data_IF_732643488707
#
_entry.id   IF_732643488707
#
_cell.length_a   1.000
_cell.length_b   1.000
_cell.length_c   1.000
_cell.angle_alpha   90.00
_cell.angle_beta   90.00
_cell.angle_gamma   90.00
#
_symmetry.space_group_name_H-M   'P 1'
#
loop_
_entity.id
_entity.type
_entity.pdbx_description
1 polymer ?
#
# COMPACT_ATOMS: atom_id res chain seq x y z
N UNK A 1 20.99 -35.63 3.16
CA UNK A 1 20.97 -36.31 4.80
C UNK A 1 20.04 -34.72 5.27
N UNK A 2 20.50 -33.49 5.09
CA UNK A 2 19.80 -32.35 5.92
C UNK A 2 18.53 -32.29 4.93
N UNK A 3 18.34 -32.13 3.73
CA UNK A 3 17.15 -32.02 3.09
C UNK A 3 15.79 -32.88 3.43
N UNK A 4 16.62 -34.30 3.49
CA UNK A 4 15.31 -35.84 4.24
C UNK A 4 15.14 -34.87 5.53
N UNK A 5 15.71 -34.49 6.17
CA UNK A 5 15.15 -34.44 7.58
C UNK A 5 14.74 -33.36 7.80
N UNK A 6 14.78 -31.60 6.97
CA UNK A 6 13.84 -30.78 6.36
C UNK A 6 12.07 -31.51 6.14
N UNK A 7 12.17 -32.35 5.33
CA UNK A 7 10.83 -32.82 5.16
C UNK A 7 10.37 -33.55 5.79
N UNK A 8 11.02 -34.40 6.46
CA UNK A 8 10.52 -35.49 7.67
C UNK A 8 9.64 -34.70 9.04
N UNK A 9 10.55 -33.77 9.10
CA UNK A 9 10.02 -32.97 10.44
C UNK A 9 8.39 -33.07 10.38
N UNK A 10 7.60 -33.08 8.76
CA UNK A 10 6.41 -32.76 8.79
C UNK A 10 5.62 -33.49 9.01
N UNK A 11 6.43 -35.05 8.72
CA UNK A 11 5.52 -36.28 9.29
C UNK A 11 6.46 -37.43 10.08
N UNK A 12 7.44 -37.11 10.54
CA UNK A 12 7.94 -38.16 11.62
C UNK A 12 8.92 -37.10 12.70
N UNK A 13 8.30 -36.15 13.11
CA UNK A 13 9.07 -35.23 14.05
C UNK A 13 9.26 -35.57 14.87
N UNK A 14 9.30 -37.05 15.84
CA UNK A 14 10.06 -37.29 17.07
C UNK A 14 11.02 -37.83 16.81
N UNK A 15 11.55 -38.67 15.66
CA UNK A 15 12.39 -38.98 14.83
C UNK A 15 13.19 -38.74 14.79
N UNK A 16 13.29 -37.33 14.22
CA UNK A 16 13.44 -36.45 13.37
C UNK A 16 14.38 -35.28 14.82
N UNK A 17 13.84 -34.77 15.28
CA UNK A 17 13.79 -33.81 16.34
C UNK A 17 15.11 -34.63 17.43
N UNK A 18 14.35 -35.98 17.35
CA UNK A 18 15.39 -36.72 18.30
C UNK A 18 17.41 -36.55 17.61
N UNK A 19 17.31 -36.55 16.22
CA UNK A 19 18.59 -36.96 15.74
C UNK A 19 18.76 -35.09 15.63
N UNK A 20 18.70 -34.14 15.46
CA UNK A 20 18.47 -32.67 15.55
C UNK A 20 18.95 -32.50 16.46
N UNK A 21 18.89 -32.94 17.52
CA UNK A 21 19.26 -32.58 19.23
C UNK A 21 20.17 -33.14 19.67
N UNK A 22 20.50 -34.38 18.98
CA UNK A 22 21.76 -35.14 19.46
C UNK A 22 22.87 -34.76 18.79
N UNK A 23 22.88 -33.90 17.65
CA UNK A 23 23.86 -33.66 16.76
C UNK A 23 23.30 -32.00 16.03
N UNK A 24 23.33 -31.27 16.89
CA UNK A 24 22.50 -30.23 16.46
C UNK A 24 23.18 -29.49 15.15
N UNK A 25 23.32 -29.02 13.40
CA UNK A 25 23.75 -28.57 12.66
C UNK A 25 22.82 -27.51 12.05
N UNK A 26 23.86 -26.45 12.46
CA UNK A 26 22.85 -25.15 11.65
C UNK A 26 22.29 -24.72 10.04
N UNK A 27 23.26 -25.91 9.43
CA UNK A 27 22.79 -25.66 8.41
C UNK A 27 21.39 -26.09 7.55
N UNK A 28 20.97 -27.14 8.43
CA UNK A 28 19.64 -27.26 7.89
C UNK A 28 18.74 -25.93 8.18
N UNK A 29 18.85 -25.21 9.36
CA UNK A 29 17.77 -24.44 9.85
C UNK A 29 18.14 -22.73 8.72
N UNK A 30 19.03 -23.16 8.49
CA UNK A 30 19.65 -22.20 7.51
C UNK A 30 18.93 -22.38 6.17
N UNK A 31 19.15 -23.23 5.61
CA UNK A 31 18.21 -23.72 4.38
C UNK A 31 16.65 -23.54 4.68
N UNK A 32 16.05 -23.50 5.83
CA UNK A 32 14.88 -23.43 6.07
C UNK A 32 14.33 -21.80 5.81
N UNK A 33 16.02 -20.99 6.35
CA UNK A 33 15.20 -19.25 6.34
C UNK A 33 15.56 -19.47 4.70
N UNK A 34 16.12 -19.36 4.15
CA UNK A 34 16.77 -19.53 2.53
C UNK A 34 15.24 -19.69 2.01
N UNK A 35 14.85 -20.92 1.93
CA UNK A 35 13.12 -21.84 1.50
C UNK A 35 12.35 -20.60 2.16
N UNK A 36 12.08 -20.24 2.95
CA UNK A 36 11.10 -19.17 3.72
C UNK A 36 11.13 -17.84 2.54
N UNK A 37 12.84 -17.22 2.47
CA UNK A 37 12.48 -16.09 1.73
C UNK A 37 12.38 -15.83 0.96
N UNK A 38 13.03 -17.15 -0.39
CA UNK A 38 12.53 -17.70 -1.27
C UNK A 38 10.47 -17.78 -1.63
N UNK A 39 10.12 -17.94 -0.63
CA UNK A 39 8.85 -18.80 -1.23
C UNK A 39 7.59 -17.11 -0.42
N UNK A 40 8.09 -17.00 0.71
CA UNK A 40 7.17 -15.54 1.02
C UNK A 40 8.14 -14.57 -0.23
N UNK A 41 8.51 -14.27 -0.64
CA UNK A 41 9.24 -12.99 -1.60
C UNK A 41 7.90 -13.30 -3.04
N UNK A 42 8.20 -14.51 -2.97
CA UNK A 42 7.27 -15.25 -4.91
C UNK A 42 6.04 -15.09 -4.03
N UNK A 43 5.47 -14.99 -3.24
CA UNK A 43 4.16 -14.78 -2.39
C UNK A 43 3.76 -13.49 -2.26
N UNK A 44 4.34 -12.22 -2.53
CA UNK A 44 4.45 -10.51 -2.50
C UNK A 44 4.58 -10.53 -3.76
N UNK A 45 5.52 -11.32 -4.21
CA UNK A 45 5.40 -10.97 -5.83
C UNK A 45 4.00 -11.18 -6.70
N UNK A 46 3.74 -11.90 -6.35
CA UNK A 46 2.50 -12.76 -6.57
C UNK A 46 1.22 -12.19 -6.00
N UNK A 47 1.11 -11.30 -4.49
CA UNK A 47 0.27 -10.37 -4.76
C UNK A 47 -0.05 -9.12 -5.41
N UNK A 48 1.26 -8.97 -4.98
CA UNK A 48 1.73 -7.24 -5.48
C UNK A 48 1.78 -7.33 -7.40
N UNK A 49 1.80 -8.35 -7.68
CA UNK A 49 1.46 -8.24 -9.60
C UNK A 49 0.08 -7.72 -9.77
N UNK A 50 -1.26 -8.04 -8.51
CA UNK A 50 -2.49 -7.55 -8.60
C UNK A 50 -2.99 -6.49 -8.59
N UNK A 51 -2.05 -5.75 -7.26
CA UNK A 51 -2.68 -5.17 -7.14
C UNK A 51 -2.07 -3.44 -7.90
N UNK A 52 -3.49 -3.07 -7.74
CA UNK A 52 -2.49 -2.03 -8.96
C UNK A 52 -3.57 -0.23 -8.58
N UNK A 53 -2.25 0.74 -8.09
CA UNK A 53 -2.61 2.03 -7.40
C UNK A 53 -2.43 3.07 -8.83
N UNK A 54 -3.41 3.75 -8.38
CA UNK A 54 -4.03 4.67 -9.54
C UNK A 54 -2.37 5.66 -8.96
N UNK A 55 -1.99 6.23 -10.53
CA UNK A 55 -0.92 7.46 -10.43
C UNK A 55 -1.30 8.51 -10.66
N UNK A 56 -0.38 9.59 -10.21
CA UNK A 56 -0.87 11.00 -10.28
C UNK A 56 -0.02 11.69 -10.99
N UNK A 57 -0.37 12.91 -11.86
CA UNK A 57 0.82 14.31 -12.02
C UNK A 57 0.09 15.47 -10.97
N UNK A 58 0.61 16.00 -10.22
CA UNK A 58 2.64 15.72 -9.65
C UNK A 58 2.00 14.13 -9.42
N UNK A 59 3.24 13.84 -9.00
CA UNK A 59 3.65 12.59 -8.34
C UNK A 59 3.84 12.40 -7.41
N UNK A 60 3.24 11.39 -6.30
CA UNK A 60 2.96 10.81 -4.85
C UNK A 60 2.04 11.24 -4.25
N UNK A 61 0.62 11.19 -4.92
CA UNK A 61 -0.68 11.79 -4.36
C UNK A 61 -0.46 13.26 -4.07
N UNK A 62 0.24 14.32 -4.54
CA UNK A 62 0.45 15.61 -3.99
C UNK A 62 -0.38 16.52 -4.63
N UNK A 63 -1.86 16.41 -4.85
CA UNK A 63 -2.86 17.29 -4.99
C UNK A 63 -2.67 18.33 -5.06
N UNK A 64 -2.14 18.93 -4.08
CA UNK A 64 -2.67 20.22 -3.77
C UNK A 64 -0.91 20.96 -4.07
N UNK A 65 0.07 20.23 -5.20
CA UNK A 65 1.66 20.88 -4.97
C UNK A 65 1.32 22.20 -5.94
N UNK A 66 0.44 22.56 -6.93
CA UNK A 66 0.58 23.34 -7.78
C UNK A 66 -0.12 24.53 -7.10
N UNK A 67 -1.75 24.10 -6.37
CA UNK A 67 -2.26 24.97 -5.63
C UNK A 67 -1.49 25.70 -4.37
N UNK A 68 -0.76 24.89 -3.42
CA UNK A 68 0.10 25.89 -2.82
C UNK A 68 1.07 26.73 -2.79
N UNK A 69 0.70 27.13 -4.28
CA UNK A 69 2.48 27.98 -4.82
C UNK A 69 1.35 29.24 -5.35
N UNK A 70 1.41 30.20 -5.38
CA UNK A 70 0.03 31.73 -5.77
C UNK A 70 1.16 31.76 -7.12
N UNK A 71 2.45 31.89 -6.54
CA UNK A 71 3.46 32.48 -8.15
C UNK A 71 2.95 31.95 -9.02
N UNK A 72 2.92 30.65 -8.89
CA UNK A 72 2.99 29.77 -10.27
C UNK A 72 1.97 29.62 -11.52
N UNK A 73 0.72 30.99 -10.48
CA UNK A 73 -0.59 31.19 -11.33
C UNK A 73 -0.14 32.80 -12.13
N UNK A 74 -1.25 32.94 -12.84
CA UNK A 74 -1.30 34.16 -13.52
C UNK A 74 -2.46 34.22 -13.50
N UNK A 75 -3.39 35.91 -13.96
CA UNK A 75 -4.64 36.15 -13.82
C UNK A 75 -5.06 37.74 -14.37
N UNK A 76 -5.94 37.95 -14.31
CA UNK A 76 -6.53 39.24 -15.48
C UNK A 76 -5.85 40.06 -14.46
N UNK A 77 -5.35 41.44 -15.27
CA UNK A 77 -4.89 42.23 -14.41
C UNK A 77 -5.91 43.07 -13.58
N UNK A 78 -5.82 43.37 -12.26
CA UNK A 78 -6.32 44.16 -10.97
C UNK A 78 -6.92 42.93 -10.52
N UNK A 79 -6.64 41.61 -10.89
CA UNK A 79 -7.37 40.22 -10.02
C UNK A 79 -6.23 40.19 -8.87
N UNK A 80 -6.39 39.73 -7.74
CA UNK A 80 -5.64 39.31 -6.57
C UNK A 80 -5.84 38.05 -6.31
N UNK A 81 -4.66 37.37 -6.26
CA UNK A 81 -4.42 35.70 -6.02
C UNK A 81 -4.08 35.80 -4.67
N UNK A 82 -4.72 34.98 -3.30
CA UNK A 82 -4.45 34.89 -2.60
C UNK A 82 -4.14 33.18 -1.66
N UNK A 83 -3.93 33.07 -0.61
CA UNK A 83 -4.03 31.92 0.31
C UNK A 83 -5.51 31.99 0.88
N UNK A 84 -6.09 31.04 0.99
CA UNK A 84 -7.66 30.80 1.63
C UNK A 84 -7.06 29.59 2.73
N UNK A 85 -7.03 30.04 4.12
CA UNK A 85 -6.74 28.75 5.16
C UNK A 85 -8.20 28.70 5.86
N UNK A 86 -9.45 29.01 5.99
CA UNK A 86 -10.47 29.03 6.52
C UNK A 86 -11.37 27.72 5.24
N UNK A 87 -11.59 27.72 4.54
CA UNK A 87 -12.29 27.30 2.94
C UNK A 87 -11.54 26.49 2.36
N UNK A 88 -11.11 25.17 2.38
CA UNK A 88 -10.29 24.27 1.89
C UNK A 88 -10.79 22.68 2.45
N UNK A 89 -10.20 21.94 1.42
CA UNK A 89 -10.45 20.45 1.45
C UNK A 89 -9.90 20.40 2.42
N UNK A 90 -10.11 19.71 3.70
CA UNK A 90 -8.94 19.27 4.72
C UNK A 90 -8.43 18.00 4.70
N UNK A 91 -7.26 17.80 3.56
CA UNK A 91 -7.02 16.46 3.32
C UNK A 91 -5.08 16.74 3.64
N UNK A 92 -4.81 15.32 3.63
CA UNK A 92 -3.13 15.88 3.61
C UNK A 92 -2.35 16.27 2.31
N UNK A 93 -3.35 15.04 1.07
CA UNK A 93 -3.03 15.34 -0.54
C UNK A 93 -3.54 16.84 -1.13
N UNK A 94 -4.25 17.10 -0.63
CA UNK A 94 -4.68 18.43 -0.87
C UNK A 94 -4.21 19.66 -0.58
N UNK A 95 -3.22 19.79 0.62
CA UNK A 95 -2.56 20.79 1.24
C UNK A 95 -3.34 21.13 2.16
N UNK A 96 -2.73 22.46 2.41
CA UNK A 96 -3.23 23.72 4.17
C UNK A 96 -4.09 24.56 3.48
N UNK A 97 -3.86 24.95 2.32
CA UNK A 97 -4.64 26.23 1.71
C UNK A 97 -5.22 25.83 0.73
N UNK A 98 -6.32 26.66 -0.11
CA UNK A 98 -6.59 26.77 -1.14
C UNK A 98 -5.96 28.24 -2.12
N UNK A 99 -5.75 27.83 -3.15
CA UNK A 99 -5.78 29.58 -3.83
C UNK A 99 -7.26 30.16 -4.40
N UNK A 100 -7.60 31.60 -3.65
CA UNK A 100 -8.38 32.43 -4.41
C UNK A 100 -8.09 33.45 -5.37
N UNK A 101 -8.86 33.43 -6.42
CA UNK A 101 -8.41 34.36 -7.18
C UNK A 101 -10.11 35.56 -6.76
N UNK A 102 -9.34 36.74 -6.64
CA UNK A 102 -10.74 37.56 -6.55
C UNK A 102 -10.71 39.15 -7.87
N UNK A 103 -11.59 39.10 -8.40
CA UNK A 103 -11.77 39.96 -9.49
C UNK A 103 -13.21 40.94 -9.04
N UNK A 104 -12.89 42.18 -8.73
CA UNK A 104 -14.25 43.22 -9.29
C UNK A 104 -14.35 43.82 -10.33
N UNK A 105 -15.67 43.96 -10.24
CA UNK A 105 -16.41 44.98 -11.12
C UNK A 105 -15.48 43.62 -12.96
N UNK A 106 -15.91 42.94 -12.62
CA UNK A 106 -15.71 41.82 -14.40
C UNK A 106 -16.94 41.01 -14.75
N UNK A 107 -17.06 40.98 -15.51
CA UNK A 107 -17.82 39.75 -16.18
C UNK A 107 -16.92 38.53 -16.70
N UNK A 108 -15.89 38.56 -16.50
CA UNK A 108 -15.06 37.52 -17.03
C UNK A 108 -13.87 37.53 -15.99
N UNK A 109 -13.31 36.43 -15.70
CA UNK A 109 -11.71 35.78 -15.44
C UNK A 109 -10.82 34.69 -15.93
N UNK A 110 -10.06 35.05 -16.19
CA UNK A 110 -9.11 33.83 -16.00
C UNK A 110 -8.34 33.26 -15.12
N UNK A 111 -7.49 32.23 -15.38
CA UNK A 111 -6.67 31.38 -14.25
C UNK A 111 -5.61 30.52 -14.88
N UNK A 112 -4.99 30.62 -14.53
CA UNK A 112 -3.49 30.30 -15.43
C UNK A 112 -2.35 29.00 -14.50
N UNK A 113 -2.27 28.42 -15.03
CA UNK A 113 -0.82 27.87 -13.86
C UNK A 113 -0.01 27.21 -15.89
N UNK A 114 1.01 28.67 -16.26
CA UNK A 114 1.69 28.37 -17.57
C UNK A 114 2.77 27.42 -17.45
N UNK A 115 2.96 26.63 -16.76
CA UNK A 115 4.03 25.94 -16.61
C UNK A 115 3.95 24.71 -15.71
N UNK A 116 3.86 23.65 -15.67
CA UNK A 116 3.83 22.43 -15.01
C UNK A 116 4.83 21.88 -14.46
N UNK A 117 5.99 22.77 -14.77
CA UNK A 117 7.37 22.22 -14.65
C UNK A 117 8.33 21.26 -15.55
N UNK A 118 7.68 20.20 -15.35
CA UNK A 118 7.48 19.09 -16.53
C UNK A 118 5.80 18.94 -17.29
N UNK A 119 6.51 18.01 -18.43
CA UNK A 119 5.38 17.84 -19.42
C UNK A 119 4.56 16.56 -19.25
N UNK A 120 3.19 16.67 -19.63
CA UNK A 120 2.83 15.24 -18.86
C UNK A 120 2.27 14.83 -20.22
N UNK A 121 1.88 13.57 -19.90
CA UNK A 121 2.00 12.48 -21.29
C UNK A 121 0.04 12.35 -20.80
N UNK A 122 -0.41 12.56 -21.89
CA UNK A 122 -1.80 12.43 -21.67
C UNK A 122 -2.57 11.42 -23.14
N UNK A 123 -1.27 11.21 -23.81
CA UNK A 123 -1.93 10.25 -24.74
C UNK A 123 -2.47 8.89 -24.66
N UNK A 124 -3.07 8.08 -25.23
CA UNK A 124 -3.74 6.94 -24.76
C UNK A 124 -2.84 5.88 -23.79
N UNK A 125 -1.73 6.17 -23.92
CA UNK A 125 -0.92 5.17 -22.97
C UNK A 125 -0.55 6.18 -21.78
N UNK A 126 -1.07 7.53 -21.48
CA UNK A 126 -0.47 8.41 -20.47
C UNK A 126 -1.86 8.51 -19.45
N UNK A 127 -1.49 9.84 -19.25
CA UNK A 127 -3.07 9.86 -18.05
C UNK A 127 -4.21 10.32 -19.08
N UNK A 128 -5.34 9.84 -18.13
CA UNK A 128 -6.45 9.88 -19.02
C UNK A 128 -7.26 10.88 -18.36
N UNK A 129 -7.33 11.54 -17.37
CA UNK A 129 -8.34 12.40 -16.87
C UNK A 129 -7.48 13.57 -16.24
N UNK A 130 -7.76 14.55 -16.13
CA UNK A 130 -7.52 15.67 -15.41
C UNK A 130 -8.36 15.95 -14.31
N UNK A 131 -8.41 16.35 -12.89
CA UNK A 131 -9.39 16.54 -11.80
C UNK A 131 -8.30 17.93 -11.53
N UNK A 132 -9.92 18.60 -11.32
CA UNK A 132 -9.83 19.63 -10.18
C UNK A 132 -10.72 20.21 -9.45
N UNK A 133 -10.53 20.54 -8.11
CA UNK A 133 -11.38 20.93 -6.80
C UNK A 133 -11.29 22.58 -6.62
N UNK A 134 -13.13 23.28 -7.40
CA UNK A 134 -13.55 24.71 -7.64
C UNK A 134 -13.81 24.28 -7.19
N UNK A 135 -14.58 25.75 -6.27
CA UNK A 135 -15.46 26.53 -5.81
C UNK A 135 -15.51 27.77 -6.28
N UNK A 136 -16.72 28.32 -6.70
CA UNK A 136 -16.95 29.66 -7.28
C UNK A 136 -18.08 29.84 -6.10
N UNK A 137 -17.18 31.26 -5.13
CA UNK A 137 -17.76 31.79 -4.12
C UNK A 137 -18.65 32.82 -4.38
N UNK A 138 -18.51 33.75 -5.66
CA UNK A 138 -19.68 35.04 -6.15
C UNK A 138 -18.86 35.15 -7.67
N UNK A 139 -19.73 35.63 -8.57
CA UNK A 139 -21.10 35.34 -8.12
C UNK A 139 -22.04 34.04 -7.89
N UNK A 140 -23.06 34.24 -7.23
CA UNK A 140 -23.74 32.65 -6.79
C UNK A 140 -24.50 32.71 -8.00
N UNK A 141 -24.33 32.40 -9.55
CA UNK A 141 -24.48 31.69 -10.22
C UNK A 141 -23.42 30.87 -11.12
N UNK A 142 -24.39 30.04 -11.94
CA UNK A 142 -22.95 29.38 -12.69
C UNK A 142 -22.70 30.03 -13.65
N UNK A 143 -20.95 29.94 -14.37
CA UNK A 143 -21.07 30.66 -15.83
C UNK A 143 -21.69 30.36 -16.78
N UNK A 144 -21.87 31.36 -17.61
CA UNK A 144 -22.41 31.38 -19.26
C UNK A 144 -21.39 30.59 -20.03
N UNK A 145 -20.28 30.73 -19.89
CA UNK A 145 -19.13 29.93 -20.90
C UNK A 145 -18.32 29.77 -19.76
N UNK A 146 -17.98 28.71 -19.91
CA UNK A 146 -16.26 27.94 -19.40
C UNK A 146 -15.98 27.17 -20.13
N UNK A 147 -14.23 27.41 -20.47
CA UNK A 147 -13.32 26.36 -20.75
C UNK A 147 -12.16 26.41 -20.21
N UNK A 148 -11.88 25.40 -20.74
CA UNK A 148 -10.32 24.90 -20.38
C UNK A 148 -9.68 24.75 -21.54
N UNK A 149 -8.30 25.03 -20.87
CA UNK A 149 -7.27 25.09 -22.46
C UNK A 149 -6.19 24.00 -21.78
N UNK A 150 -5.62 23.55 -22.16
CA UNK A 150 -4.32 23.02 -21.97
C UNK A 150 -3.17 23.18 -23.07
N UNK A 151 -2.29 23.50 -22.62
CA UNK A 151 -1.22 24.23 -23.26
C UNK A 151 -0.22 22.79 -23.54
N UNK A 152 0.45 22.69 -25.10
CA UNK A 152 1.55 21.96 -25.62
C UNK A 152 2.67 22.32 -26.13
N UNK A 153 3.63 22.54 -25.34
CA UNK A 153 4.99 22.97 -25.51
C UNK A 153 4.85 24.72 -25.27
N UNK A 154 3.70 25.22 -26.12
CA UNK A 154 3.77 26.70 -25.84
C UNK A 154 2.36 27.25 -25.59
N UNK A 155 2.19 28.55 -25.09
CA UNK A 155 0.72 28.85 -25.20
C UNK A 155 0.23 29.02 -26.75
N UNK A 156 0.67 29.21 -27.76
CA UNK A 156 0.00 29.02 -29.16
C UNK A 156 -0.20 27.66 -29.44
N UNK A 157 -0.05 26.54 -28.56
CA UNK A 157 -0.89 25.45 -28.96
C UNK A 157 -1.31 24.44 -28.01
N UNK A 158 -2.62 24.42 -28.41
CA UNK A 158 -2.93 23.99 -27.18
C UNK A 158 -4.67 23.28 -27.37
N UNK A 159 -5.14 22.50 -26.46
CA UNK A 159 -6.49 21.77 -26.78
C UNK A 159 -7.74 22.49 -25.37
N UNK A 160 -8.47 22.81 -26.34
CA UNK A 160 -9.79 23.65 -25.54
C UNK A 160 -11.02 22.77 -25.14
N UNK A 161 -11.50 22.59 -24.12
CA UNK A 161 -12.78 21.91 -23.71
C UNK A 161 -13.53 22.85 -23.00
N UNK A 162 -14.80 22.59 -23.80
CA UNK A 162 -16.38 23.26 -23.15
C UNK A 162 -16.44 22.85 -21.89
N UNK A 163 -16.06 23.27 -20.72
CA UNK A 163 -16.69 23.02 -19.40
C UNK A 163 -18.38 23.73 -19.40
N UNK A 164 -18.69 24.26 -19.70
CA UNK A 164 -19.83 24.96 -19.24
C UNK A 164 -21.07 24.24 -19.10
N UNK A 165 -21.39 22.91 -19.93
CA UNK A 165 -22.44 22.29 -19.01
C UNK A 165 -22.19 21.74 -17.63
N UNK A 166 -20.79 21.18 -17.25
CA UNK A 166 -20.06 20.47 -16.29
C UNK A 166 -20.33 21.37 -14.95
N UNK A 167 -20.25 22.67 -15.45
CA UNK A 167 -19.85 23.98 -14.32
C UNK A 167 -21.51 24.66 -13.82
N UNK A 168 -22.51 24.47 -15.38
CA UNK A 168 -23.56 24.93 -14.81
C UNK A 168 -24.68 23.55 -14.14
N UNK A 169 -24.45 22.66 -14.28
CA UNK A 169 -24.79 21.48 -12.93
C UNK A 169 -24.04 21.38 -11.83
N UNK A 170 -22.84 22.19 -11.59
CA UNK A 170 -22.23 22.14 -10.80
C UNK A 170 -22.95 23.10 -9.69
N UNK A 171 -23.08 22.73 -8.16
CA UNK A 171 -23.94 23.77 -6.96
C UNK A 171 -22.57 24.90 -6.67
N UNK A 172 -23.11 25.72 -6.78
CA UNK A 172 -22.75 27.18 -6.51
C UNK A 172 -22.11 27.21 -4.82
N UNK A 173 -21.09 28.11 -4.97
CA UNK A 173 -21.03 28.21 -3.45
C UNK A 173 -20.06 26.69 -2.37
N UNK A 174 -19.96 25.56 -2.92
CA UNK A 174 -19.01 24.38 -2.95
C UNK A 174 -18.24 23.38 -3.71
N UNK A 175 -17.77 23.01 -2.66
CA UNK A 175 -16.67 22.64 -3.86
C UNK A 175 -17.03 21.10 -4.62
N UNK A 176 -16.69 21.51 -5.71
CA UNK A 176 -17.09 20.46 -6.62
C UNK A 176 -15.26 20.09 -7.24
N UNK A 177 -15.62 18.72 -7.75
CA UNK A 177 -15.10 17.84 -8.30
C UNK A 177 -15.28 17.66 -9.58
N UNK A 178 -14.28 18.96 -10.68
CA UNK A 178 -14.12 18.36 -11.72
C UNK A 178 -13.34 17.34 -12.65
N UNK A 179 -13.75 16.43 -13.09
CA UNK A 179 -13.16 15.19 -13.64
C UNK A 179 -13.00 15.11 -15.63
N UNK A 180 -11.52 15.64 -15.79
CA UNK A 180 -12.32 15.90 -17.52
C UNK A 180 -11.27 15.30 -18.17
N UNK A 181 -11.88 14.16 -18.94
CA UNK A 181 -11.04 12.92 -19.86
C UNK A 181 -10.27 13.73 -20.79
N UNK A 182 -8.83 13.65 -21.23
CA UNK A 182 -7.65 14.27 -21.60
C UNK A 182 -7.41 12.98 -22.67
N UNK A 183 -6.53 13.43 -24.05
CA UNK A 183 -5.90 12.83 -24.84
C UNK A 183 -6.98 11.86 -25.73
N UNK A 184 -8.34 12.54 -25.66
CA UNK A 184 -9.26 12.28 -26.61
C UNK A 184 -10.29 12.53 -26.54
N UNK A 185 -11.42 12.44 -27.68
CA UNK A 185 -12.75 13.35 -27.34
C UNK A 185 -13.01 14.51 -27.83
N UNK A 186 -13.85 15.62 -27.00
CA UNK A 186 -14.31 16.43 -27.02
C UNK A 186 -13.65 17.53 -27.26
N UNK A 187 -12.40 18.33 -27.42
CA UNK A 187 -11.26 18.75 -27.22
C UNK A 187 -10.83 18.86 -28.77
N UNK A 188 -10.96 20.74 -28.96
CA UNK A 188 -10.70 21.25 -29.75
C UNK A 188 -9.03 21.80 -30.01
N UNK A 189 -8.47 21.33 -31.21
CA UNK A 189 -7.14 21.34 -31.49
C UNK A 189 -6.94 22.99 -31.78
N UNK A 190 -5.90 23.38 -31.19
CA UNK A 190 -5.58 25.13 -32.15
C UNK A 190 -4.05 25.37 -32.05
N UNK A 191 -3.57 25.62 -33.08
CA UNK A 191 -2.14 25.44 -33.68
C UNK A 191 -1.73 23.91 -34.12
N UNK A 192 -0.21 23.20 -33.10
CA UNK A 192 -0.21 21.99 -33.64
C UNK A 192 0.27 21.19 -31.69
N UNK A 193 -0.84 21.08 -31.31
CA UNK A 193 -0.60 20.45 -30.53
C UNK A 193 -0.65 18.72 -30.08
N UNK A 194 0.10 18.43 -28.94
CA UNK A 194 0.60 16.99 -29.18
C UNK A 194 0.03 16.84 -27.24
N UNK A 195 -0.54 15.78 -27.31
CA UNK A 195 -0.65 15.18 -26.07
C UNK A 195 0.47 14.31 -24.99
N UNK A 196 1.11 14.47 -25.77
CA UNK A 196 2.48 14.11 -25.11
C UNK A 196 2.72 14.56 -24.00
N UNK A 197 3.12 16.06 -24.32
CA UNK A 197 3.82 16.95 -24.23
C UNK A 197 2.84 18.13 -23.67
N UNK A 198 1.89 18.28 -22.81
CA UNK A 198 0.85 18.68 -21.57
C UNK A 198 1.57 19.90 -20.94
N UNK A 199 1.79 20.97 -20.92
CA UNK A 199 2.98 21.50 -20.17
C UNK A 199 2.56 22.87 -19.21
N UNK A 200 0.66 23.32 -19.55
CA UNK A 200 0.24 24.05 -18.72
C UNK A 200 -1.20 23.89 -18.86
N UNK A 201 -1.96 24.84 -18.10
CA UNK A 201 -3.36 24.63 -17.83
C UNK A 201 -3.80 26.58 -17.99
N UNK A 202 -5.05 26.40 -18.47
CA UNK A 202 -5.93 28.46 -18.08
C UNK A 202 -7.50 27.51 -18.28
N UNK A 203 -8.10 27.86 -16.99
CA UNK A 203 -9.60 28.10 -17.05
C UNK A 203 -10.14 29.58 -17.28
N UNK A 204 -10.90 29.44 -18.64
CA UNK A 204 -12.07 30.96 -18.73
C UNK A 204 -12.97 30.80 -18.15
N UNK A 205 -13.93 31.77 -17.54
CA UNK A 205 -15.20 31.22 -16.87
C UNK A 205 -15.91 32.99 -17.24
N UNK A 206 -17.06 32.95 -17.98
CA UNK A 206 -17.56 34.27 -18.41
C UNK A 206 -18.82 33.98 -17.53
N UNK A 207 -19.38 35.25 -16.78
CA UNK A 207 -20.76 35.75 -16.36
C UNK A 207 -21.85 36.67 -17.02
N UNK A 208 -22.92 36.63 -16.96
CA UNK A 208 -23.96 37.39 -17.58
C UNK A 208 -23.84 38.51 -16.99
N UNK A 209 -23.41 39.01 -15.76
CA UNK A 209 -23.62 40.61 -15.39
C UNK A 209 -21.86 40.61 -14.62
N UNK A 210 -21.67 42.01 -15.12
CA UNK A 210 -20.48 42.78 -14.40
C UNK A 210 -20.58 42.27 -12.70
N UNK A 211 -19.86 41.64 -12.20
CA UNK A 211 -19.86 41.44 -10.52
C UNK A 211 -18.08 41.19 -9.94
N UNK A 212 -18.71 41.22 -8.55
CA UNK A 212 -17.42 40.50 -7.61
C UNK A 212 -17.50 39.25 -8.23
N UNK A 213 -16.29 38.60 -8.65
CA UNK A 213 -15.67 37.54 -8.91
C UNK A 213 -14.69 36.95 -7.92
N UNK A 214 -15.20 35.92 -7.10
CA UNK A 214 -14.29 35.32 -6.63
C UNK A 214 -14.33 33.67 -6.54
N UNK A 215 -13.51 33.09 -6.89
CA UNK A 215 -13.35 31.50 -7.17
C UNK A 215 -11.72 30.92 -6.38
N UNK A 216 -12.30 29.57 -5.73
CA UNK A 216 -10.98 29.07 -5.18
C UNK A 216 -11.10 27.50 -6.12
N UNK A 217 -9.60 27.40 -6.50
CA UNK A 217 -9.23 25.68 -6.10
C UNK A 217 -8.46 25.42 -5.43
N UNK A 218 -8.74 23.83 -5.64
CA UNK A 218 -7.49 22.98 -4.57
C UNK A 218 -7.63 21.97 -5.55
N UNK A 219 -6.07 21.25 -5.20
CA UNK A 219 -6.12 19.65 -5.92
C UNK A 219 -5.91 19.92 -7.37
N UNK A 220 -5.25 20.10 -8.06
CA UNK A 220 -5.30 20.52 -9.46
C UNK A 220 -4.33 18.97 -9.86
N UNK A 221 -4.87 18.08 -10.88
CA UNK A 221 -3.66 16.98 -11.16
C UNK A 221 -4.26 16.31 -12.16
N UNK A 222 -3.38 15.40 -12.94
CA UNK A 222 -3.66 14.31 -14.03
C UNK A 222 -3.73 12.77 -13.47
N UNK A 223 -4.61 12.42 -13.67
CA UNK A 223 -4.71 10.46 -13.35
C UNK A 223 -5.38 9.52 -13.97
N UNK A 224 -5.15 8.20 -13.70
CA UNK A 224 -6.23 7.59 -14.78
C UNK A 224 -5.02 6.40 -15.25
N UNK A 225 -3.70 6.51 -14.96
CA UNK A 225 -2.86 5.63 -14.71
C UNK A 225 -3.21 4.18 -13.89
N UNK A 226 -2.82 3.60 -13.50
CA UNK A 226 -2.85 2.65 -12.54
C UNK A 226 -1.97 1.32 -13.19
N UNK A 227 -0.67 1.30 -11.92
CA UNK A 227 0.65 0.85 -11.93
C UNK A 227 1.29 -0.27 -10.68
N UNK A 228 1.57 -1.56 -10.59
CA UNK A 228 1.47 -2.12 -9.60
C UNK A 228 2.54 -1.70 -8.88
N UNK A 229 3.06 -1.87 -7.28
CA UNK A 229 4.36 -1.13 -6.90
C UNK A 229 5.69 -1.80 -7.32
N UNK A 230 5.69 -3.07 -8.07
CA UNK A 230 6.52 -3.39 -9.05
C UNK A 230 6.66 -2.76 -9.95
N UNK A 231 6.00 -2.24 -11.38
CA UNK A 231 6.00 -1.65 -11.70
C UNK A 231 6.68 0.01 -11.73
N UNK A 232 6.34 0.88 -10.69
CA UNK A 232 6.87 1.90 -9.89
C UNK A 232 8.03 1.61 -10.14
N UNK A 233 8.59 0.76 -8.86
CA UNK A 233 9.94 0.91 -8.61
C UNK A 233 10.17 -0.21 -8.38
N UNK A 234 10.62 -1.89 -9.23
CA UNK A 234 10.89 -2.88 -9.02
C UNK A 234 12.46 -2.89 -8.04
N UNK A 235 12.89 -2.14 -8.29
CA UNK A 235 14.62 -2.73 -7.16
C UNK A 235 14.10 -2.47 -5.79
N UNK A 236 13.61 -1.12 -5.74
CA UNK A 236 13.34 -0.79 -4.21
C UNK A 236 12.06 -1.90 -3.70
N UNK A 237 11.02 -1.87 -4.39
CA UNK A 237 10.18 -3.30 -4.16
C UNK A 237 10.49 -4.35 -3.73
N UNK A 238 12.05 -5.23 -4.39
CA UNK A 238 12.59 -6.39 -4.20
C UNK A 238 13.44 -6.33 -2.88
N UNK A 239 14.21 -5.16 -3.02
CA UNK A 239 15.00 -5.24 -1.64
C UNK A 239 14.20 -5.10 -0.21
N UNK A 240 13.33 -4.01 -0.43
CA UNK A 240 12.28 -3.89 0.30
C UNK A 240 11.79 -5.16 1.42
N UNK A 241 11.31 -6.19 0.76
CA UNK A 241 10.95 -7.26 0.90
C UNK A 241 12.08 -7.94 0.88
N UNK A 242 12.64 -8.51 0.50
CA UNK A 242 13.86 -9.21 0.80
C UNK A 242 14.09 -8.97 2.58
N UNK A 243 14.44 -7.99 2.68
CA UNK A 243 14.71 -6.99 4.29
C UNK A 243 13.96 -7.57 5.19
N UNK A 244 12.55 -7.34 4.81
CA UNK A 244 11.43 -7.63 5.81
C UNK A 244 11.14 -8.66 5.69
N UNK A 245 11.33 -9.97 4.82
CA UNK A 245 11.12 -11.18 5.18
C UNK A 245 11.88 -12.30 5.74
N UNK A 246 13.49 -11.53 5.49
CA UNK A 246 14.74 -11.78 6.41
C UNK A 246 14.46 -11.68 7.55
N UNK A 247 14.29 -10.63 7.84
CA UNK A 247 14.19 -10.20 9.38
C UNK A 247 12.89 -10.69 10.41
N UNK A 248 11.95 -10.69 9.87
CA UNK A 248 10.79 -11.57 10.22
C UNK A 248 10.78 -13.30 10.35
N UNK A 249 11.97 -13.68 9.31
CA UNK A 249 11.90 -14.90 10.21
C UNK A 249 12.94 -15.14 10.86
N UNK A 250 13.92 -14.07 10.93
CA UNK A 250 15.14 -14.10 11.93
C UNK A 250 14.56 -13.87 13.64
N UNK A 251 13.78 -13.21 13.81
CA UNK A 251 13.06 -12.35 14.84
C UNK A 251 12.23 -13.57 15.39
N UNK A 252 11.26 -13.99 14.46
CA UNK A 252 10.39 -15.12 14.80
C UNK A 252 11.41 -16.39 15.53
N UNK A 253 12.41 -16.76 14.71
CA UNK A 253 13.00 -17.87 15.26
C UNK A 253 14.19 -17.64 16.80
N UNK A 254 14.39 -16.15 16.69
CA UNK A 254 15.18 -16.01 17.86
C UNK A 254 14.57 -15.84 19.25
N UNK A 255 13.10 -15.05 18.80
CA UNK A 255 12.07 -14.87 20.15
C UNK A 255 11.56 -16.18 20.14
N UNK A 256 11.37 -17.09 19.43
CA UNK A 256 10.56 -18.36 20.13
C UNK A 256 11.46 -18.78 20.55
N UNK A 257 12.40 -19.24 20.50
CA UNK A 257 13.53 -20.03 20.72
C UNK A 257 14.34 -19.63 22.43
N UNK A 258 14.26 -17.74 22.62
CA UNK A 258 14.89 -17.23 23.38
C UNK A 258 13.58 -17.82 24.67
N UNK A 259 12.24 -17.24 23.97
CA UNK A 259 11.00 -18.03 25.11
C UNK A 259 10.88 -18.94 25.30
N UNK A 260 11.15 -20.54 24.80
CA UNK A 260 10.77 -21.69 24.98
C UNK A 260 12.08 -21.78 25.87
N UNK A 261 13.41 -21.50 25.86
CA UNK A 261 14.54 -21.63 26.34
C UNK A 261 14.37 -21.02 27.78
N UNK A 262 13.63 -19.62 28.08
CA UNK A 262 13.63 -19.03 29.50
C UNK A 262 11.77 -19.72 30.23
N UNK A 263 11.45 -20.20 29.59
CA UNK A 263 10.07 -21.38 30.07
C UNK A 263 10.35 -22.21 30.19
N UNK A 264 11.17 -23.33 29.69
CA UNK A 264 12.15 -24.20 29.95
C UNK A 264 12.68 -24.41 31.23
N UNK A 265 13.85 -22.96 31.49
CA UNK A 265 14.75 -23.42 32.55
C UNK A 265 14.10 -23.04 33.92
N UNK A 266 12.66 -21.76 33.72
CA UNK A 266 12.03 -21.10 34.67
C UNK A 266 11.00 -22.44 35.17
N UNK A 267 10.67 -23.57 34.73
CA UNK A 267 10.05 -24.78 34.88
C UNK A 267 11.14 -25.73 35.23
N UNK A 268 12.74 -25.39 35.94
CA UNK A 268 13.27 -26.08 36.35
C UNK A 268 13.60 -27.32 35.26
N UNK A 269 13.61 -27.40 33.86
CA UNK A 269 13.66 -28.21 33.10
C UNK A 269 14.84 -27.87 32.59
N UNK A 270 15.84 -29.14 32.00
CA UNK A 270 17.17 -28.86 31.57
C UNK A 270 17.32 -28.68 29.76
N UNK A 271 17.85 -27.91 29.59
CA UNK A 271 18.07 -27.64 28.07
C UNK A 271 19.06 -26.81 28.10
N UNK A 272 19.88 -26.97 26.76
CA UNK A 272 20.75 -26.17 26.07
C UNK A 272 20.36 -25.35 24.96
N UNK A 273 20.93 -24.56 24.99
CA UNK A 273 20.98 -23.37 23.79
C UNK A 273 20.82 -23.68 21.99
N UNK A 274 21.75 -24.27 21.58
CA UNK A 274 22.15 -24.42 20.65
C UNK A 274 21.13 -25.69 19.88
N UNK A 275 21.15 -26.67 20.34
CA UNK A 275 20.14 -27.98 19.93
C UNK A 275 18.87 -27.39 19.82
N UNK A 276 18.26 -26.47 21.19
CA UNK A 276 16.83 -26.22 20.78
C UNK A 276 16.91 -25.10 19.59
N UNK A 277 17.98 -23.86 19.85
CA UNK A 277 17.87 -23.03 18.52
C UNK A 277 17.67 -23.68 16.96
N UNK A 278 18.24 -25.03 16.82
CA UNK A 278 18.45 -25.29 15.50
C UNK A 278 17.07 -26.35 15.37
N UNK A 279 16.17 -27.02 16.76
CA UNK A 279 15.20 -27.48 16.34
C UNK A 279 14.20 -26.45 16.08
N UNK A 280 14.34 -25.44 16.67
CA UNK A 280 13.34 -24.21 16.52
C UNK A 280 12.82 -24.54 14.73
N UNK A 281 14.49 -23.50 14.39
CA UNK A 281 14.30 -23.11 12.99
C UNK A 281 14.26 -24.12 12.23
N UNK A 282 14.17 -25.66 12.36
CA UNK A 282 13.68 -26.46 11.34
C UNK A 282 12.01 -26.59 11.99
N UNK A 283 11.35 -26.40 12.82
CA UNK A 283 10.09 -26.46 12.92
C UNK A 283 9.43 -25.13 12.30
N UNK A 284 9.97 -24.20 12.18
CA UNK A 284 9.42 -23.03 10.92
C UNK A 284 9.62 -23.50 9.59
N UNK A 285 9.67 -24.91 9.42
CA UNK A 285 9.11 -25.22 7.56
C UNK A 285 7.95 -25.01 7.34
N UNK A 286 6.73 -25.44 8.81
CA UNK A 286 5.72 -25.72 8.60
C UNK A 286 5.28 -23.92 7.86
N UNK A 287 5.98 -22.62 8.12
CA UNK A 287 5.28 -21.47 7.71
C UNK A 287 5.72 -21.33 6.27
N UNK A 288 6.15 -22.20 5.69
CA UNK A 288 6.58 -22.32 4.07
C UNK A 288 5.27 -22.93 3.18
N UNK A 289 5.30 -24.22 4.14
CA UNK A 289 3.74 -24.79 3.29
C UNK A 289 2.18 -23.63 3.12
N UNK A 290 2.49 -23.16 4.31
CA UNK A 290 1.52 -21.65 4.17
C UNK A 290 1.34 -20.95 3.40
N UNK A 291 2.91 -20.50 3.37
CA UNK A 291 3.21 -19.53 1.94
C UNK A 291 3.01 -19.74 1.03
N UNK A 292 3.45 -21.36 0.61
CA UNK A 292 2.92 -21.80 -0.49
C UNK A 292 1.59 -22.37 -1.08
N UNK A 293 0.43 -22.58 0.40
CA UNK A 293 -1.03 -22.64 0.16
C UNK A 293 -1.39 -21.45 -0.51
N UNK A 294 -0.88 -19.87 0.17
CA UNK A 294 -0.88 -18.64 -0.25
C UNK A 294 -0.76 -18.38 -1.85
N UNK A 295 0.32 -18.30 -1.99
CA UNK A 295 0.54 -18.52 -3.56
C UNK A 295 -0.49 -18.92 -4.00
N UNK A 296 -0.79 -19.96 -4.25
CA UNK A 296 -1.50 -20.96 -5.00
C UNK A 296 -2.94 -19.69 -4.89
N UNK A 297 -3.51 -20.03 -3.71
CA UNK A 297 -4.61 -19.07 -3.52
C UNK A 297 -5.04 -17.69 -4.36
N UNK A 298 -3.29 -16.53 -4.16
CA UNK A 298 -3.53 -15.08 -5.20
C UNK A 298 -3.41 -15.88 -6.49
N UNK A 299 -3.45 -17.20 -7.26
CA UNK A 299 -3.73 -17.29 -8.68
C UNK A 299 -5.48 -16.67 -8.65
N UNK A 300 -5.99 -17.01 -7.67
CA UNK A 300 -7.27 -16.76 -8.26
C UNK A 300 -8.06 -15.59 -7.26
N UNK A 301 -7.05 -14.80 -7.06
CA UNK A 301 -7.61 -13.08 -6.79
C UNK A 301 -7.47 -12.65 -8.54
N UNK A 302 -8.56 -11.65 -8.76
CA UNK A 302 -8.90 -10.89 -9.53
C UNK A 302 -7.86 -9.91 -9.62
N UNK A 303 -7.36 -8.78 -10.45
CA UNK A 303 -6.55 -7.43 -10.59
C UNK A 303 -7.65 -6.65 -9.25
N UNK A 304 -6.75 -5.73 -8.50
CA UNK A 304 -7.64 -4.75 -7.44
C UNK A 304 -7.05 -3.56 -7.48
N UNK A 305 -7.60 -2.66 -8.55
CA UNK A 305 -7.54 -1.73 -8.33
C UNK A 305 -7.86 -0.11 -7.69
N UNK A 306 -6.70 0.50 -7.12
CA UNK A 306 -6.91 1.43 -5.81
C UNK A 306 -6.71 2.57 -6.44
N UNK A 307 -8.23 3.08 -6.49
CA UNK A 307 -8.18 4.47 -7.53
C UNK A 307 -7.85 5.73 -6.07
N UNK A 308 -7.32 6.69 -6.41
CA UNK A 308 -6.46 7.68 -5.58
C UNK A 308 -7.60 8.50 -4.46
N UNK A 309 -9.38 8.24 -4.49
CA UNK A 309 -10.37 8.41 -3.79
C UNK A 309 -9.74 7.61 -2.21
N UNK A 310 -9.76 6.31 -2.83
CA UNK A 310 -9.02 5.19 -1.24
C UNK A 310 -8.07 5.49 -0.97
N UNK A 311 -6.94 6.15 -1.73
CA UNK A 311 -5.53 6.24 -1.11
C UNK A 311 -5.79 7.45 -0.44
N UNK A 312 -6.49 8.85 -0.68
CA UNK A 312 -6.46 9.62 -0.33
C UNK A 312 -7.24 10.08 0.92
N UNK A 313 -8.24 8.92 0.97
CA UNK A 313 -9.16 8.90 2.07
C UNK A 313 -9.89 9.82 2.22
N UNK A 314 -10.73 9.60 1.13
CA UNK A 314 -12.14 10.93 0.85
C UNK A 314 -13.09 9.48 1.63
N UNK A 315 -13.99 10.28 3.08
CA UNK A 315 -14.37 9.48 4.02
C UNK A 315 -15.66 8.79 3.46
N UNK A 316 -16.52 9.42 2.52
CA UNK A 316 -17.72 8.68 1.83
C UNK A 316 -16.99 7.78 0.58
N UNK A 317 -15.92 7.97 -0.13
CA UNK A 317 -15.23 7.32 -1.40
C UNK A 317 -15.31 5.91 -0.59
N UNK A 318 -13.81 6.51 0.11
CA UNK A 318 -12.92 5.33 0.60
C UNK A 318 -13.90 4.41 1.51
N UNK A 319 -14.71 4.48 1.85
CA UNK A 319 -15.48 3.35 2.59
C UNK A 319 -16.24 2.63 1.46
N UNK A 320 -16.51 3.00 0.11
CA UNK A 320 -17.39 2.86 -0.88
C UNK A 320 -16.43 1.73 -1.49
N UNK A 321 -14.96 2.02 -1.63
CA UNK A 321 -13.68 1.38 -2.04
C UNK A 321 -13.41 -0.04 -1.10
N UNK A 322 -13.23 0.61 0.12
CA UNK A 322 -13.09 -0.37 1.17
C UNK A 322 -14.24 -1.60 1.27
N UNK A 323 -15.37 -1.02 1.13
CA UNK A 323 -16.05 -2.23 0.83
C UNK A 323 -16.46 -3.36 0.03
N UNK A 324 -15.89 -2.64 -1.39
CA UNK A 324 -15.59 -3.77 -2.81
C UNK A 324 -14.22 -4.28 -2.71
N UNK A 325 -13.06 -3.85 -2.27
CA UNK A 325 -11.75 -4.53 -1.96
C UNK A 325 -12.14 -5.66 -0.85
N UNK A 326 -12.33 -5.76 0.52
CA UNK A 326 -13.19 -6.33 1.48
C UNK A 326 -13.94 -7.49 1.01
N UNK A 327 -14.95 -6.79 -0.21
CA UNK A 327 -15.27 -8.39 -0.49
C UNK A 327 -14.88 -9.16 -1.85
N UNK A 328 -13.98 -8.67 -2.05
CA UNK A 328 -13.11 -8.89 -2.95
C UNK A 328 -12.64 -10.29 -2.54
N UNK A 329 -11.76 -9.49 -1.57
CA UNK A 329 -10.91 -10.76 -1.10
C UNK A 329 -11.04 -10.83 0.31
N UNK A 330 -12.32 -11.10 0.54
CA UNK A 330 -12.67 -12.05 1.85
C UNK A 330 -12.52 -13.70 1.38
N UNK A 331 -12.59 -14.11 0.81
CA UNK A 331 -12.49 -15.60 0.01
C UNK A 331 -10.91 -15.84 0.60
N UNK A 332 -9.92 -14.81 -0.23
CA UNK A 332 -8.30 -14.96 0.08
C UNK A 332 -7.96 -15.04 1.89
N UNK A 333 -8.33 -13.97 2.41
CA UNK A 333 -8.36 -13.43 3.67
C UNK A 333 -9.23 -15.22 4.61
N UNK A 334 -9.82 -15.41 4.46
CA UNK A 334 -10.49 -16.67 4.83
C UNK A 334 -9.79 -17.58 5.11
N UNK A 335 -9.05 -18.12 3.44
CA UNK A 335 -8.00 -19.09 3.00
C UNK A 335 -7.10 -18.93 4.07
N UNK A 336 -5.95 -17.47 4.28
CA UNK A 336 -5.08 -17.13 4.41
C UNK A 336 -5.38 -17.52 5.96
N UNK A 337 -6.23 -17.01 6.76
CA UNK A 337 -6.81 -17.00 8.48
C UNK A 337 -6.75 -18.33 8.94
N UNK A 338 -7.87 -19.54 8.10
CA UNK A 338 -7.56 -20.64 8.29
C UNK A 338 -6.15 -21.51 8.32
N UNK A 339 -5.36 -21.22 6.99
CA UNK A 339 -4.14 -22.08 7.47
C UNK A 339 -3.01 -21.48 7.74
N UNK A 340 -2.66 -20.05 8.79
CA UNK A 340 -2.80 -19.31 9.50
C UNK A 340 -2.66 -20.10 10.72
N UNK A 341 -3.48 -19.95 11.01
CA UNK A 341 -4.28 -20.87 12.62
C UNK A 341 -3.97 -22.11 12.81
N UNK A 342 -3.99 -23.14 11.47
CA UNK A 342 -3.43 -24.34 11.30
C UNK A 342 -2.02 -24.55 11.28
N UNK A 343 -0.89 -23.45 10.41
CA UNK A 343 0.12 -23.43 10.75
C UNK A 343 0.43 -23.13 12.44
N UNK A 344 0.02 -22.34 13.05
CA UNK A 344 0.24 -22.31 14.57
C UNK A 344 0.08 -23.20 15.29
N UNK A 345 -1.00 -24.20 15.63
CA UNK A 345 -1.26 -24.86 15.85
C UNK A 345 -0.05 -26.12 15.31
N UNK A 346 0.45 -26.12 14.44
CA UNK A 346 1.40 -27.14 14.14
C UNK A 346 2.66 -26.83 14.59
N UNK A 347 3.14 -25.54 14.54
CA UNK A 347 4.25 -25.03 15.36
C UNK A 347 4.32 -25.27 17.30
N UNK A 348 3.07 -25.33 17.50
CA UNK A 348 2.83 -25.21 18.78
C UNK A 348 3.01 -26.93 18.75
N UNK A 349 2.60 -28.26 18.40
CA UNK A 349 2.62 -29.11 18.26
C UNK A 349 4.22 -29.56 18.24
N UNK A 350 5.03 -29.30 17.35
CA UNK A 350 6.50 -29.28 17.04
C UNK A 350 7.06 -28.78 18.10
N UNK A 351 7.08 -27.78 18.45
CA UNK A 351 7.53 -27.02 19.73
C UNK A 351 7.21 -27.73 21.02
N UNK A 352 6.13 -28.53 21.65
CA UNK A 352 5.65 -29.20 21.97
C UNK A 352 6.29 -30.61 22.08
N UNK A 353 6.95 -31.10 21.20
CA UNK A 353 7.82 -32.37 20.80
C UNK A 353 9.18 -32.01 20.94
N UNK A 354 9.62 -30.81 20.23
CA UNK A 354 10.87 -30.20 20.36
C UNK A 354 11.09 -30.07 22.31
N UNK A 355 10.30 -29.44 23.24
CA UNK A 355 10.24 -29.63 24.43
C UNK A 355 10.37 -30.59 25.45
N UNK A 356 10.00 -31.59 25.11
CA UNK A 356 9.67 -32.83 25.61
C UNK A 356 10.82 -33.80 25.01
N UNK A 357 11.57 -33.53 23.72
CA UNK A 357 12.77 -34.33 23.35
C UNK A 357 14.04 -33.59 24.24
N UNK A 358 13.99 -32.58 24.01
CA UNK A 358 14.92 -31.99 24.70
C UNK A 358 15.62 -32.01 26.32
N UNK A 359 13.90 -32.31 26.79
CA UNK A 359 14.30 -31.95 28.49
C UNK A 359 14.27 -33.84 28.56
N UNK A 360 14.34 -34.67 27.68
CA UNK A 360 14.74 -36.06 28.38
C UNK A 360 15.53 -36.44 28.53
N UNK A 361 16.24 -37.19 29.97
CA UNK A 361 18.00 -37.49 30.32
C UNK A 361 18.54 -38.09 28.81
N UNK A 362 19.76 -38.06 28.61
CA UNK A 362 20.68 -38.11 27.62
C UNK A 362 21.32 -39.77 28.18
N UNK A 363 20.76 -40.60 29.21
CA UNK A 363 20.92 -41.77 29.84
C UNK A 363 20.97 -42.86 28.80
N UNK A 364 22.00 -43.47 28.19
CA UNK A 364 22.03 -44.65 27.44
C UNK A 364 21.88 -45.67 27.77
N UNK A 365 20.45 -46.52 27.42
CA UNK A 365 20.43 -47.99 27.97
C UNK A 365 19.19 -48.13 28.90
N UNK A 366 18.58 -46.44 29.84
CA UNK A 366 17.17 -46.62 30.30
C UNK A 366 16.19 -46.04 29.46
N UNK A 367 14.79 -46.29 30.53
CA UNK A 367 13.89 -46.24 29.90
C UNK A 367 13.70 -44.08 30.24
N UNK A 368 14.47 -43.46 29.50
CA UNK A 368 14.05 -42.22 30.31
C UNK A 368 13.04 -41.45 30.24
N UNK A 369 11.98 -41.01 31.39
CA UNK A 369 10.74 -40.77 31.25
C UNK A 369 11.18 -38.91 31.17
N UNK A 370 10.86 -38.48 29.95
CA UNK A 370 10.95 -37.30 30.06
C UNK A 370 10.39 -36.31 30.80
N UNK A 371 11.60 -35.39 31.40
CA UNK A 371 11.31 -34.16 32.34
C UNK A 371 10.22 -33.49 32.80
N UNK A 372 9.68 -33.62 31.35
CA UNK A 372 8.31 -32.50 31.25
C UNK A 372 7.43 -33.63 30.04
N UNK A 373 6.12 -33.76 30.72
CA UNK A 373 4.94 -34.30 30.02
C UNK A 373 4.38 -33.75 28.75
N UNK A 374 3.32 -34.74 28.01
CA UNK A 374 2.92 -33.81 27.31
C UNK A 374 1.93 -32.46 27.24
N UNK A 375 1.70 -32.19 28.52
CA UNK A 375 0.42 -30.80 28.91
C UNK A 375 1.61 -29.69 29.01
N UNK A 376 2.43 -30.44 29.68
CA UNK A 376 3.49 -28.81 30.26
C UNK A 376 4.39 -28.55 29.32
N UNK A 377 4.49 -29.54 28.28
CA UNK A 377 5.37 -29.45 26.77
C UNK A 377 4.21 -28.36 25.90
N UNK A 378 2.86 -29.03 25.64
CA UNK A 378 2.03 -27.97 24.77
C UNK A 378 2.00 -26.13 25.48
N UNK A 379 2.27 -26.55 26.90
CA UNK A 379 1.51 -24.79 27.75
C UNK A 379 2.53 -24.02 26.94
N UNK A 380 4.15 -24.86 27.66
CA UNK A 380 5.16 -24.10 27.07
C UNK A 380 5.39 -23.23 25.64
N UNK A 381 5.15 -24.68 25.03
CA UNK A 381 5.11 -24.36 23.59
C UNK A 381 4.36 -23.37 23.30
N UNK A 382 2.93 -22.90 23.28
CA UNK A 382 1.64 -22.28 23.13
C UNK A 382 1.91 -21.03 23.60
N UNK A 383 2.30 -20.85 24.86
CA UNK A 383 2.77 -19.39 25.57
C UNK A 383 3.86 -19.01 25.13
N UNK A 384 5.10 -19.75 24.55
CA UNK A 384 5.92 -19.23 23.76
C UNK A 384 6.07 -18.83 22.01
N UNK A 385 4.87 -19.05 21.55
CA UNK A 385 4.52 -18.88 20.41
C UNK A 385 3.59 -17.86 20.96
N UNK A 386 2.64 -17.74 21.68
CA UNK A 386 1.61 -16.41 21.61
C UNK A 386 2.32 -15.26 22.18
N UNK A 387 3.15 -15.29 22.85
CA UNK A 387 4.21 -14.37 23.34
C UNK A 387 4.99 -13.93 22.14
N UNK A 388 5.87 -14.55 21.52
CA UNK A 388 6.36 -14.40 19.91
C UNK A 388 5.55 -13.33 19.15
N UNK A 389 4.33 -13.93 18.79
CA UNK A 389 3.40 -13.42 18.07
C UNK A 389 3.24 -11.72 18.90
N UNK A 390 3.00 -11.97 19.77
CA UNK A 390 2.67 -10.64 20.58
C UNK A 390 4.01 -9.67 20.55
N UNK A 391 5.13 -10.23 20.64
CA UNK A 391 6.64 -8.98 20.60
C UNK A 391 6.39 -8.85 18.99
N UNK A 392 6.32 -9.64 17.90
CA UNK A 392 6.40 -9.17 16.61
C UNK A 392 5.62 -8.24 15.77
N UNK A 393 4.13 -8.01 16.66
CA UNK A 393 3.01 -7.49 16.35
C UNK A 393 3.15 -6.05 16.71
N UNK A 394 4.08 -5.33 18.15
CA UNK A 394 4.69 -4.64 18.43
C UNK A 394 6.35 -4.40 18.02
N UNK A 395 7.12 -5.44 17.29
CA UNK A 395 8.12 -4.77 16.70
C UNK A 395 8.15 -4.13 15.10
N UNK A 396 7.22 -5.36 14.24
CA UNK A 396 7.21 -5.07 13.06
C UNK A 396 5.72 -4.74 12.58
N UNK A 397 5.21 -4.78 13.19
CA UNK A 397 3.85 -4.00 12.85
C UNK A 397 3.10 -4.94 12.26
N UNK A 398 2.70 -6.37 11.95
CA UNK A 398 2.07 -7.64 11.73
C UNK A 398 1.13 -8.02 12.85
#
# INVERSE_FOLDING_TARGET
MIITDIVKVLYAPHKVFKQIIQNPKYLGAIIVLLLFVAAQTAFYYSYYSKNFSEQTFPVGNQFGMWTQNATLWNTNSGAVISYNYGDLINNTFYGNSSLQFALSNSSEIFIELGDFQNSVNCDPTGFQNMSMRIKIVEPQIAPEKATLSLYSLSASNYFQYDLTQDLSNSAVSVWNNLTVPVGSGNWLSNGNPDWQNITGLRLDLAFSTNSSISLRIQGVFFRGIYETPIEVDSTGFFINILQLVFMQFLFEWVILTALLYIMIKGLKGTVTWKPLFVAVGFALITTIIQTLIAIAATTALPSLYNPIEFLANVPAEAQLINNAVSATTATFSLIFGVFQIATYLWIVALGAIITRTITAPSVEGSSAVPQFGWGKSFLVSGASLLLTLIILAFLIGI
#
